data_IF_701610719956
#
_entry.id   IF_701610719956
#
_cell.length_a   1.000
_cell.length_b   1.000
_cell.length_c   1.000
_cell.angle_alpha   90.00
_cell.angle_beta   90.00
_cell.angle_gamma   90.00
#
_symmetry.space_group_name_H-M   'P 1'
#
loop_
_entity.id
_entity.type
_entity.pdbx_description
1 polymer ?
#
# COMPACT_ATOMS: atom_id res chain seq x y z
N UNK A 1 8.76 -17.68 9.21
CA UNK A 1 8.32 -17.37 7.53
C UNK A 1 8.16 -16.09 6.62
N UNK A 2 8.34 -15.81 5.77
CA UNK A 2 8.09 -14.94 5.09
C UNK A 2 6.41 -14.35 4.32
N UNK A 3 5.85 -13.60 5.05
CA UNK A 3 4.90 -12.65 3.58
C UNK A 3 5.38 -12.04 3.12
N UNK A 4 4.51 -11.80 1.88
CA UNK A 4 4.75 -11.39 0.50
C UNK A 4 3.38 -10.73 0.21
N UNK A 5 3.88 -8.83 -0.19
CA UNK A 5 2.80 -8.08 -0.47
C UNK A 5 2.88 -7.42 -1.80
N UNK A 6 1.92 -7.61 -2.60
CA UNK A 6 2.35 -7.23 -4.04
C UNK A 6 0.96 -6.05 -4.23
N UNK A 7 1.06 -4.59 -4.84
CA UNK A 7 0.13 -4.33 -5.65
C UNK A 7 0.18 -4.24 -6.61
N UNK A 8 -0.84 -4.68 -7.74
CA UNK A 8 -1.44 -5.27 -8.64
C UNK A 8 -2.28 -3.77 -9.25
N UNK A 9 -2.18 -3.36 -10.44
CA UNK A 9 -2.46 -2.70 -11.75
C UNK A 9 -3.17 -3.78 -12.66
N UNK A 10 -3.83 -2.91 -13.55
CA UNK A 10 -3.79 -3.40 -14.90
C UNK A 10 -2.67 -3.94 -15.68
N UNK A 11 -1.77 -3.57 -15.50
CA UNK A 11 -0.57 -3.42 -16.49
C UNK A 11 0.75 -4.18 -15.65
N UNK A 12 0.38 -4.89 -14.30
CA UNK A 12 0.97 -5.19 -13.81
C UNK A 12 1.55 -5.22 -12.10
N UNK A 13 2.39 -5.34 -11.26
CA UNK A 13 2.80 -5.27 -10.17
C UNK A 13 3.01 -3.82 -9.92
N UNK A 14 2.85 -3.16 -9.83
CA UNK A 14 3.70 -1.81 -8.86
C UNK A 14 4.45 -1.70 -7.86
N UNK A 15 4.22 -2.24 -6.30
CA UNK A 15 5.10 -2.44 -5.95
C UNK A 15 4.83 -3.83 -4.66
N UNK A 16 6.32 -3.91 -4.11
CA UNK A 16 6.16 -5.26 -3.85
C UNK A 16 6.82 -5.75 -2.44
N UNK A 17 6.58 -5.70 -1.49
CA UNK A 17 7.48 -5.75 -0.37
C UNK A 17 7.40 -7.38 0.25
N UNK A 18 8.65 -8.12 0.88
CA UNK A 18 8.81 -8.80 1.67
C UNK A 18 9.36 -8.65 2.71
N UNK A 19 8.20 -9.71 3.95
CA UNK A 19 8.89 -9.53 5.33
C UNK A 19 8.81 -10.34 5.67
N UNK A 20 9.84 -10.81 6.55
CA UNK A 20 9.70 -12.18 7.75
C UNK A 20 8.70 -11.71 9.22
N UNK A 21 7.36 -13.09 8.71
CA UNK A 21 6.72 -12.94 9.50
C UNK A 21 5.43 -12.03 9.03
N UNK A 22 4.43 -12.33 9.99
CA UNK A 22 3.21 -10.98 9.68
C UNK A 22 3.77 -9.80 9.27
N UNK A 23 2.96 -8.98 8.66
CA UNK A 23 2.48 -7.57 8.43
C UNK A 23 2.15 -7.23 9.37
N UNK A 24 2.83 -5.69 10.07
CA UNK A 24 1.93 -5.28 11.17
C UNK A 24 1.68 -3.26 10.67
N UNK A 25 1.09 -2.54 11.53
CA UNK A 25 0.79 -1.33 11.05
C UNK A 25 2.06 -0.82 10.60
N UNK A 26 3.57 -0.61 11.23
CA UNK A 26 4.86 0.09 10.51
C UNK A 26 4.80 -0.55 9.42
N UNK A 27 4.54 -1.95 8.88
CA UNK A 27 6.00 -2.44 7.83
C UNK A 27 4.64 -2.39 7.05
N UNK A 28 3.45 -2.13 6.98
CA UNK A 28 2.63 -2.18 6.03
C UNK A 28 2.47 -0.48 5.25
N UNK A 29 2.66 0.63 6.27
CA UNK A 29 2.99 1.88 6.23
C UNK A 29 4.16 2.10 5.54
N UNK A 30 5.57 1.56 5.39
CA UNK A 30 5.96 1.21 4.80
C UNK A 30 6.07 1.15 3.46
N UNK A 31 4.84 0.11 3.31
CA UNK A 31 4.92 -0.51 1.74
C UNK A 31 3.70 0.74 1.14
N UNK A 32 2.62 1.42 1.89
CA UNK A 32 2.29 2.50 1.34
C UNK A 32 2.84 3.28 1.19
N UNK A 33 3.74 3.95 1.76
CA UNK A 33 5.01 5.04 1.34
C UNK A 33 5.61 4.62 -0.10
N UNK A 34 6.13 3.11 -0.29
CA UNK A 34 6.65 3.11 -1.90
C UNK A 34 5.88 2.43 -2.26
N UNK A 35 4.63 2.28 -2.32
CA UNK A 35 3.68 2.38 -3.41
C UNK A 35 3.73 3.87 -3.70
N UNK A 36 3.15 4.29 -2.83
CA UNK A 36 2.47 6.05 -3.12
C UNK A 36 3.52 6.31 -4.36
N UNK A 37 4.80 6.54 -4.31
CA UNK A 37 5.65 6.57 -5.46
C UNK A 37 5.49 5.92 -7.03
N UNK A 38 4.54 5.30 -6.92
CA UNK A 38 4.16 4.48 -8.15
C UNK A 38 2.57 5.00 -8.12
N UNK A 39 2.07 5.63 -7.86
CA UNK A 39 0.36 6.42 -7.66
C UNK A 39 -0.22 7.71 -8.49
N UNK A 40 -1.05 8.03 -8.92
CA UNK A 40 -1.05 8.83 -9.29
C UNK A 40 -2.09 9.97 -8.79
N UNK A 41 -2.37 11.33 -8.65
CA UNK A 41 -3.82 11.73 -8.34
C UNK A 41 -4.89 11.12 -9.13
N UNK A 42 -6.00 10.71 -8.64
CA UNK A 42 -7.27 10.47 -8.90
C UNK A 42 -7.98 12.01 -9.87
N UNK A 43 -8.65 11.59 -10.86
CA UNK A 43 -8.95 10.21 -11.70
C UNK A 43 -7.35 9.61 -12.93
N UNK A 44 -6.17 9.63 -12.42
CA UNK A 44 -5.53 9.29 -13.38
C UNK A 44 -5.14 7.75 -13.28
N UNK A 45 -4.42 7.24 -14.05
CA UNK A 45 -4.51 6.06 -14.16
C UNK A 45 -3.61 5.42 -12.76
N UNK A 46 -3.86 4.38 -12.31
CA UNK A 46 -3.26 3.90 -10.38
C UNK A 46 -3.67 4.96 -9.47
N UNK A 47 -4.75 5.92 -9.50
CA UNK A 47 -4.96 6.70 -8.68
C UNK A 47 -6.13 6.33 -7.58
N UNK A 48 -6.62 4.60 -7.37
CA UNK A 48 -7.03 4.22 -6.36
C UNK A 48 -6.53 3.16 -5.95
N UNK A 49 -6.37 2.88 -4.37
CA UNK A 49 -5.99 1.86 -3.74
C UNK A 49 -7.26 1.14 -3.16
N UNK A 50 -7.27 -0.23 -3.50
CA UNK A 50 -7.96 -1.32 -3.28
C UNK A 50 -7.25 -2.47 -2.09
N UNK A 51 -7.88 -2.42 -0.95
CA UNK A 51 -7.61 -3.60 -0.32
C UNK A 51 -8.69 -4.16 0.88
N UNK A 52 -8.03 -4.99 1.30
CA UNK A 52 -9.05 -5.94 2.35
C UNK A 52 -9.80 -4.70 3.69
N UNK A 53 -10.76 -5.09 4.29
CA UNK A 53 -10.68 -4.20 5.59
C UNK A 53 -10.35 -4.96 6.67
N UNK A 54 -8.65 -4.77 7.09
CA UNK A 54 -8.13 -5.71 8.31
C UNK A 54 -7.74 -3.70 8.88
N UNK A 55 -7.50 -4.71 10.34
CA UNK A 55 -7.41 -3.31 11.53
C UNK A 55 -6.36 -2.40 11.39
N UNK A 56 -5.11 -3.14 10.75
CA UNK A 56 -3.59 -2.42 10.38
C UNK A 56 -4.09 -1.73 9.30
N UNK A 57 -4.70 -1.63 8.20
CA UNK A 57 -4.90 -0.53 7.28
C UNK A 57 -5.79 0.93 7.84
N UNK A 58 -6.35 0.68 8.79
CA UNK A 58 -7.06 2.11 9.43
C UNK A 58 -5.57 2.89 10.28
N UNK A 59 -4.79 2.81 10.32
CA UNK A 59 -4.17 3.70 10.99
C UNK A 59 -4.25 4.84 10.76
N UNK A 60 -4.31 5.76 11.19
CA UNK A 60 -4.47 6.84 11.08
C UNK A 60 -3.53 8.02 9.99
N UNK A 61 -1.75 7.35 10.23
CA UNK A 61 -1.17 7.87 9.22
C UNK A 61 -0.91 7.17 8.20
N UNK A 62 -1.73 6.27 8.11
CA UNK A 62 -1.74 5.35 6.61
C UNK A 62 -2.82 6.23 5.75
N UNK A 63 -4.08 6.85 6.25
CA UNK A 63 -4.94 7.37 5.79
C UNK A 63 -4.29 8.76 5.48
N UNK A 64 -3.95 9.55 6.23
CA UNK A 64 -3.07 10.80 5.99
C UNK A 64 -2.03 10.43 4.65
N UNK A 65 -1.10 9.66 5.02
CA UNK A 65 -0.30 9.56 3.57
C UNK A 65 -0.77 9.39 2.26
N UNK A 66 -2.26 8.70 2.34
CA UNK A 66 -2.62 8.96 0.60
C UNK A 66 -3.34 9.97 1.10
N UNK A 67 -4.12 10.79 1.49
CA UNK A 67 -4.67 11.49 1.54
C UNK A 67 -4.17 13.30 1.09
N UNK A 68 -2.70 12.95 1.39
CA UNK A 68 -1.87 13.84 1.32
C UNK A 68 -1.01 14.10 -0.26
N UNK A 69 -1.28 13.15 -0.75
CA UNK A 69 -0.55 12.70 -2.37
C UNK A 69 -1.70 13.50 -3.35
#
# INVERSE_FOLDING_TARGET
SFSVLPALSLEGILHCDIVEGSFCTESFKHFIEGLLDNMQPFPAPNSVIVMDNCQIHKHQEIQELIHEQ
#
